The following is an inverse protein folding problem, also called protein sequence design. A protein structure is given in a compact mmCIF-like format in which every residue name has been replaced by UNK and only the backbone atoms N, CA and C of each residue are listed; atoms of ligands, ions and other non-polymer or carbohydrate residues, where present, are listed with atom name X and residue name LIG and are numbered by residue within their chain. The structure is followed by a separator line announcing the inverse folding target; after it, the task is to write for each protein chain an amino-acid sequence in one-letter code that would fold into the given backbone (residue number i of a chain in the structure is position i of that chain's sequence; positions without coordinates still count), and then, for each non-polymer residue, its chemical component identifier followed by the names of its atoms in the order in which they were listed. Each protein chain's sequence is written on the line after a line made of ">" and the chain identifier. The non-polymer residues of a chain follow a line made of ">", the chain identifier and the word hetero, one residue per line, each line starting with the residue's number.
data_IF_062809855413
#
_entry.id   IF_062809855413
#
_cell.length_a   1.000
_cell.length_b   1.000
_cell.length_c   1.000
_cell.angle_alpha   90.00
_cell.angle_beta   90.00
_cell.angle_gamma   90.00
#
_symmetry.space_group_name_H-M   'P 1'
#
loop_
_entity.id
_entity.type
_entity.pdbx_description
1 polymer ?
#
# COMPACT_ATOMS: atom_id res chain seq x y z
N UNK A 1 -21.66 -24.19 7.92
CA UNK A 1 -22.54 -23.11 7.55
C UNK A 1 -22.26 -21.93 7.37
N UNK A 2 -20.26 -22.18 6.73
CA UNK A 2 -20.07 -20.55 6.41
C UNK A 2 -20.69 -19.53 5.90
N UNK A 3 -21.12 -17.80 6.76
CA UNK A 3 -21.51 -17.16 6.03
C UNK A 3 -20.43 -16.33 5.54
N UNK A 4 -20.28 -16.73 4.00
CA UNK A 4 -19.63 -15.79 3.25
C UNK A 4 -20.02 -14.13 3.27
N UNK A 5 -19.74 -13.38 4.36
CA UNK A 5 -20.05 -12.33 3.81
C UNK A 5 -19.19 -11.87 2.92
N UNK A 6 -20.02 -11.55 1.71
CA UNK A 6 -20.00 -10.71 0.55
C UNK A 6 -19.80 -9.00 1.07
N UNK A 7 -18.79 -9.16 1.90
CA UNK A 7 -18.70 -7.10 1.68
C UNK A 7 -18.62 -6.28 0.41
N UNK A 8 -19.26 -5.91 0.13
CA UNK A 8 -19.37 -4.98 -1.09
C UNK A 8 -17.69 -4.05 -1.72
N UNK A 9 -17.15 -4.43 -1.77
CA UNK A 9 -15.94 -4.24 -2.21
C UNK A 9 -16.05 -2.90 -3.37
N UNK A 10 -16.05 -1.91 -2.55
CA UNK A 10 -15.28 -1.05 -3.78
C UNK A 10 -13.95 -0.57 -3.55
N UNK A 11 -13.39 -0.51 -4.48
CA UNK A 11 -11.83 -0.71 -4.87
C UNK A 11 -12.03 0.42 -5.45
N UNK A 12 -10.81 1.24 -4.38
CA UNK A 12 -10.56 2.60 -4.83
C UNK A 12 -9.29 2.80 -4.89
N UNK A 13 -8.95 3.99 -6.56
CA UNK A 13 -7.47 3.48 -6.97
C UNK A 13 -7.31 5.09 -6.55
N UNK A 14 -7.04 6.15 -5.98
CA UNK A 14 -5.98 7.25 -5.43
C UNK A 14 -4.89 7.00 -5.70
N UNK A 15 -4.32 7.34 -7.35
CA UNK A 15 -2.56 7.17 -7.45
C UNK A 15 -2.13 8.41 -8.35
N UNK A 16 -1.54 9.45 -8.15
CA UNK A 16 -0.97 10.43 -9.11
C UNK A 16 0.56 9.73 -9.63
N UNK A 17 0.36 8.83 -10.92
CA UNK A 17 1.10 8.86 -11.66
C UNK A 17 1.22 9.97 -12.90
N UNK A 18 2.22 10.57 -13.06
CA UNK A 18 1.80 11.37 -14.53
C UNK A 18 1.83 10.59 -15.43
N UNK A 19 1.15 10.40 -16.38
CA UNK A 19 0.96 9.45 -17.11
C UNK A 19 0.06 8.54 -17.57
N UNK A 20 -0.44 7.80 -16.94
CA UNK A 20 -1.21 7.19 -17.32
C UNK A 20 -2.61 7.17 -16.58
N UNK A 21 -3.73 6.82 -17.99
CA UNK A 21 -5.38 7.24 -18.53
C UNK A 21 -5.75 6.58 -17.08
N UNK A 22 -6.59 7.23 -15.77
CA UNK A 22 -6.80 6.15 -14.98
C UNK A 22 -8.52 5.42 -15.17
N UNK A 23 -8.45 6.13 -16.66
CA UNK A 23 -9.91 5.80 -16.80
C UNK A 23 -9.75 4.33 -17.79
N UNK A 24 -8.53 3.86 -18.08
CA UNK A 24 -8.10 2.46 -18.61
C UNK A 24 -8.12 1.71 -17.40
N UNK A 25 -7.54 2.18 -16.07
CA UNK A 25 -7.74 0.82 -15.38
C UNK A 25 -9.12 0.84 -14.66
N UNK A 26 -9.70 2.00 -14.94
CA UNK A 26 -11.18 1.91 -14.45
C UNK A 26 -12.01 0.93 -15.49
N UNK A 27 -11.76 1.15 -16.80
CA UNK A 27 -12.61 0.09 -17.53
C UNK A 27 -12.03 -0.95 -17.13
N UNK A 28 -11.02 -1.70 -16.58
CA UNK A 28 -10.11 -2.69 -17.19
C UNK A 28 -11.05 -3.72 -16.09
N UNK A 29 -11.10 -2.80 -15.07
CA UNK A 29 -11.82 -3.58 -13.20
C UNK A 29 -13.39 -3.58 -13.62
N UNK A 30 -13.73 -2.97 -14.66
CA UNK A 30 -15.37 -2.61 -14.83
C UNK A 30 -16.30 -4.29 -14.99
N UNK A 31 -15.56 -4.49 -15.83
CA UNK A 31 -16.14 -6.27 -15.60
C UNK A 31 -15.69 -7.31 -14.50
N UNK A 32 -15.31 -6.45 -13.37
CA UNK A 32 -14.98 -6.92 -12.11
C UNK A 32 -16.61 -7.44 -10.84
N UNK A 33 -17.46 -6.42 -11.90
CA UNK A 33 -18.47 -5.80 -11.23
C UNK A 33 -18.35 -5.04 -9.44
N UNK A 34 -16.75 -4.80 -9.40
CA UNK A 34 -16.91 -4.19 -8.46
C UNK A 34 -17.18 -1.87 -8.78
N UNK A 35 -17.60 -1.69 -7.81
CA UNK A 35 -17.90 -0.26 -7.79
C UNK A 35 -16.46 0.53 -7.88
N UNK A 36 -16.17 1.02 -8.68
CA UNK A 36 -14.58 1.82 -9.05
C UNK A 36 -14.68 3.24 -8.83
N UNK A 37 -14.53 3.67 -8.38
CA UNK A 37 -14.31 5.88 -8.18
C UNK A 37 -12.75 6.35 -8.13
N UNK A 38 -12.32 6.87 -8.87
CA UNK A 38 -10.92 7.33 -8.97
C UNK A 38 -11.28 8.89 -8.63
N UNK A 39 -10.42 9.21 -7.28
CA UNK A 39 -9.34 10.74 -7.58
C UNK A 39 -8.14 10.72 -7.86
N UNK A 40 -7.88 12.02 -8.42
CA UNK A 40 -6.79 12.34 -8.68
C UNK A 40 -6.23 13.23 -7.28
N UNK A 41 -5.29 13.22 -6.79
CA UNK A 41 -4.83 13.54 -5.89
C UNK A 41 -2.71 13.64 -5.92
N UNK A 42 -2.25 14.76 -5.92
CA UNK A 42 -0.39 14.87 -6.01
C UNK A 42 -0.20 13.83 -4.69
N UNK A 43 0.93 12.84 -4.68
CA UNK A 43 1.24 12.47 -3.44
C UNK A 43 2.29 13.23 -2.80
N UNK A 44 2.85 13.64 -3.59
CA UNK A 44 4.25 15.36 -3.48
C UNK A 44 3.40 16.03 -2.73
N UNK A 45 1.98 16.42 -2.55
CA UNK A 45 1.81 17.57 -2.11
C UNK A 45 0.64 17.34 -0.57
N UNK A 46 1.64 17.39 0.32
CA UNK A 46 0.43 16.76 1.53
C UNK A 46 -0.94 16.87 1.83
N UNK A 47 -0.69 18.42 1.75
CA UNK A 47 -1.97 18.95 1.58
C UNK A 47 -3.01 18.75 0.26
N UNK A 48 -3.34 18.63 -0.50
CA UNK A 48 -3.80 18.17 -1.38
C UNK A 48 -4.22 16.63 -1.26
N UNK A 49 -2.72 16.09 -1.32
CA UNK A 49 -3.12 14.47 -0.87
C UNK A 49 -4.36 14.23 0.08
N UNK A 50 -4.13 14.78 1.51
CA UNK A 50 -4.98 15.09 2.51
C UNK A 50 -6.43 15.35 2.62
N UNK A 51 -6.80 16.48 1.46
CA UNK A 51 -7.85 16.86 1.19
C UNK A 51 -8.70 16.39 0.25
N UNK A 52 -8.05 15.59 -0.62
CA UNK A 52 -8.83 14.43 -1.35
C UNK A 52 -8.87 13.46 -0.67
N UNK A 53 -8.07 12.69 0.36
CA UNK A 53 -8.60 11.12 0.97
C UNK A 53 -9.69 11.74 2.27
N UNK A 54 -9.99 13.19 2.54
CA UNK A 54 -10.72 13.19 3.83
C UNK A 54 -12.22 13.32 2.72
N UNK A 55 -12.57 14.16 1.88
CA UNK A 55 -13.49 14.04 0.71
C UNK A 55 -14.16 12.98 0.17
N UNK A 56 -13.06 12.13 -0.25
CA UNK A 56 -13.32 11.13 -0.32
C UNK A 56 -13.89 9.86 1.03
N UNK A 57 -13.37 10.11 1.99
CA UNK A 57 -13.91 9.40 3.53
C UNK A 57 -15.20 10.06 3.96
N UNK A 58 -15.26 11.13 3.97
CA UNK A 58 -16.71 11.79 4.05
C UNK A 58 -18.10 11.14 3.10
N UNK A 59 -17.73 11.27 2.04
CA UNK A 59 -18.62 10.34 0.86
C UNK A 59 -19.32 9.11 0.98
N UNK A 60 -17.74 8.09 1.82
CA UNK A 60 -17.95 6.53 1.48
C UNK A 60 -17.83 6.45 2.96
N UNK A 61 -17.12 7.03 4.18
CA UNK A 61 -17.07 6.22 5.33
C UNK A 61 -15.85 5.59 5.54
N UNK A 62 -15.96 5.11 6.88
CA UNK A 62 -14.27 4.45 7.26
C UNK A 62 -13.76 3.31 5.91
N UNK A 63 -12.71 3.50 5.88
CA UNK A 63 -11.82 2.61 4.53
C UNK A 63 -11.84 0.69 5.55
N UNK A 64 -11.97 0.22 4.95
CA UNK A 64 -12.09 -1.61 5.42
C UNK A 64 -10.65 -1.69 5.20
N UNK A 65 -9.77 -1.62 4.24
CA UNK A 65 -8.44 -1.40 3.72
C UNK A 65 -7.92 -0.49 3.29
N UNK A 66 -6.50 -0.08 3.46
CA UNK A 66 -5.91 0.78 2.66
C UNK A 66 -4.42 -0.14 2.46
N UNK A 67 -3.87 0.20 0.55
CA UNK A 67 -2.71 0.01 0.37
C UNK A 67 -1.82 1.15 -0.16
N UNK A 68 -0.96 1.53 0.47
CA UNK A 68 0.18 2.92 -0.08
C UNK A 68 0.71 2.08 -0.78
N UNK A 69 0.82 2.32 -2.36
CA UNK A 69 1.82 2.00 -3.49
C UNK A 69 2.15 2.88 -4.06
N UNK A 70 2.26 4.11 -3.86
CA UNK A 70 3.27 5.61 -4.58
C UNK A 70 4.83 5.15 -4.26
N UNK A 71 5.26 5.63 -5.53
CA UNK A 71 6.94 5.68 -5.13
C UNK A 71 7.23 6.80 -6.50
N UNK A 72 8.18 7.46 -6.02
CA UNK A 72 8.88 8.26 -6.92
C UNK A 72 9.94 7.42 -7.11
N UNK A 73 9.82 6.46 -8.39
CA UNK A 73 11.00 5.15 -9.05
C UNK A 73 11.45 5.70 -10.08
N UNK A 74 12.64 7.18 -9.83
CA UNK A 74 13.63 7.22 -10.80
C UNK A 74 14.88 6.88 -10.59
N UNK A 75 16.03 6.66 -11.38
CA UNK A 75 17.57 6.19 -11.08
C UNK A 75 18.20 7.79 -10.34
N UNK A 76 18.50 7.65 -9.37
CA UNK A 76 19.33 8.79 -8.91
C UNK A 76 20.62 8.31 -7.85
N UNK A 77 21.17 9.34 -7.51
CA UNK A 77 22.59 8.86 -7.22
C UNK A 77 22.43 9.97 -5.66
N UNK A 78 23.07 9.82 -4.94
CA UNK A 78 22.52 11.02 -3.03
C UNK A 78 23.94 11.86 -3.35
N UNK A 79 25.15 11.62 -4.16
CA UNK A 79 25.73 12.68 -4.13
C UNK A 79 25.40 14.15 -5.43
N UNK A 80 24.75 13.71 -6.41
CA UNK A 80 24.42 14.38 -7.42
C UNK A 80 22.99 14.51 -7.60
N UNK A 81 22.10 14.29 -6.46
CA UNK A 81 20.53 14.44 -6.85
C UNK A 81 20.21 16.02 -6.06
N UNK A 82 19.62 16.62 -6.52
CA UNK A 82 18.55 18.36 -5.76
C UNK A 82 18.26 17.58 -4.67
N UNK A 83 18.14 18.85 -4.05
CA UNK A 83 17.90 18.85 -2.22
C UNK A 83 16.01 18.57 -2.55
N UNK A 84 15.70 19.32 -3.56
CA UNK A 84 14.32 19.80 -4.16
C UNK A 84 13.72 18.12 -4.78
N UNK A 85 14.63 17.43 -5.43
CA UNK A 85 14.27 16.21 -5.50
C UNK A 85 14.36 14.88 -4.39
N UNK A 86 15.82 14.89 -3.35
CA UNK A 86 15.14 14.19 -2.58
C UNK A 86 14.18 14.69 -1.44
N UNK A 87 13.53 15.94 -1.20
CA UNK A 87 12.23 16.24 -1.02
C UNK A 87 11.12 15.75 -1.80
N UNK A 88 10.97 15.86 -2.83
CA UNK A 88 9.98 15.39 -3.37
C UNK A 88 9.87 13.82 -3.38
N UNK A 89 10.66 13.05 -3.42
CA UNK A 89 10.43 11.77 -3.26
C UNK A 89 10.63 11.61 -2.16
N UNK A 90 10.75 12.04 -1.28
CA UNK A 90 10.68 11.96 -0.01
C UNK A 90 9.16 11.86 0.52
N UNK A 91 8.51 12.94 -0.18
CA UNK A 91 7.00 13.51 0.32
C UNK A 91 6.19 12.67 -0.54
N UNK A 92 6.62 11.90 -1.50
CA UNK A 92 5.69 10.78 -2.42
C UNK A 92 5.77 9.33 -1.33
N UNK A 93 7.14 8.93 -1.51
CA UNK A 93 7.42 7.63 -0.56
C UNK A 93 7.42 7.49 0.75
N UNK A 94 7.39 8.62 1.64
CA UNK A 94 7.51 8.35 2.85
C UNK A 94 6.40 9.25 3.50
N UNK A 95 5.93 10.39 3.03
CA UNK A 95 5.31 11.48 4.34
C UNK A 95 3.63 11.13 3.92
N UNK A 96 3.24 10.75 2.01
CA UNK A 96 2.11 10.44 1.47
C UNK A 96 1.46 9.04 2.30
N UNK A 97 2.41 8.38 2.71
CA UNK A 97 2.07 7.05 3.51
C UNK A 97 1.06 7.54 5.18
N UNK A 98 2.01 8.44 5.53
CA UNK A 98 2.11 8.95 6.92
C UNK A 98 0.76 9.94 6.78
N UNK A 99 0.53 10.52 5.63
CA UNK A 99 -0.77 11.49 5.96
C UNK A 99 -2.09 10.45 5.83
N UNK A 100 -1.94 9.36 4.88
CA UNK A 100 -2.88 8.49 4.56
C UNK A 100 -3.06 7.85 5.54
N UNK A 101 -2.33 7.40 6.36
CA UNK A 101 -2.35 6.84 7.84
C UNK A 101 -2.99 7.42 8.77
N UNK A 102 -3.04 8.86 8.97
CA UNK A 102 -3.58 10.04 9.84
C UNK A 102 -5.05 10.20 9.26
N UNK A 103 -5.01 10.12 8.32
CA UNK A 103 -6.75 10.31 7.57
C UNK A 103 -7.22 9.13 7.82
N UNK A 104 -6.91 8.24 7.58
CA UNK A 104 -7.77 6.92 7.76
C UNK A 104 -7.76 6.22 9.12
N UNK A 105 -7.25 6.76 9.69
CA UNK A 105 -6.75 5.80 11.28
C UNK A 105 -8.16 6.56 12.38
N UNK A 106 -8.45 7.55 12.02
CA UNK A 106 -10.02 8.08 12.90
C UNK A 106 -11.42 7.45 12.46
N UNK A 107 -11.27 6.87 11.68
CA UNK A 107 -12.34 6.32 11.43
C UNK A 107 -12.23 5.02 11.27
N UNK A 108 -11.02 4.12 11.07
CA UNK A 108 -10.81 3.06 11.11
C UNK A 108 -11.31 2.71 13.21
N UNK A 109 -10.39 3.83 13.63
CA UNK A 109 -10.41 3.22 15.05
C UNK A 109 -11.98 3.72 15.78
N UNK A 110 -13.33 4.53 14.90
CA UNK A 110 -14.57 4.35 15.28
C UNK A 110 -15.27 3.18 14.87
N UNK A 111 -14.69 2.85 13.56
CA UNK A 111 -15.27 1.29 13.17
C UNK A 111 -14.52 0.21 14.38
N UNK A 112 -13.43 0.24 14.71
CA UNK A 112 -12.95 -0.99 15.63
C UNK A 112 -11.97 -1.95 14.65
N UNK A 113 -12.24 -1.59 13.54
CA UNK A 113 -11.12 -2.27 12.55
C UNK A 113 -10.52 -1.72 10.84
N UNK A 114 -9.77 -2.46 10.52
CA UNK A 114 -9.21 -1.79 9.72
C UNK A 114 -7.75 -2.40 9.23
N UNK A 115 -7.44 -2.53 8.18
CA UNK A 115 -6.12 -2.76 7.49
C UNK A 115 -5.35 -1.82 6.62
N UNK A 116 -4.29 -1.64 7.18
CA UNK A 116 -3.47 -0.82 6.20
C UNK A 116 -1.98 -1.22 5.97
N UNK A 117 -1.78 -1.54 4.24
CA UNK A 117 -0.64 -1.90 4.03
C UNK A 117 0.17 -1.11 3.04
N UNK A 118 1.71 -0.92 3.30
CA UNK A 118 2.53 -0.48 2.80
C UNK A 118 3.25 -0.78 1.86
N UNK A 119 3.81 -0.63 0.75
CA UNK A 119 4.05 -1.28 -0.17
C UNK A 119 5.79 -1.31 -0.08
N UNK A 120 6.70 -2.14 0.67
CA UNK A 120 7.98 -1.67 1.03
C UNK A 120 8.64 -2.69 -0.32
N UNK A 121 10.35 -2.83 -0.34
CA UNK A 121 10.81 -3.81 -1.64
C UNK A 121 12.19 -3.39 -0.78
N UNK A 122 12.60 -4.97 -1.46
CA UNK A 122 13.89 -5.61 -0.94
C UNK A 122 15.23 -4.11 -0.81
N UNK A 123 15.03 -3.07 -1.40
CA UNK A 123 16.00 -1.99 -1.90
C UNK A 123 15.90 -1.32 0.31
N UNK A 124 14.79 -2.26 1.26
CA UNK A 124 15.30 -1.47 2.17
C UNK A 124 16.50 -2.69 3.20
N UNK A 125 16.68 -3.82 2.34
CA UNK A 125 17.07 -4.32 3.43
C UNK A 125 18.94 -4.31 2.62
N UNK A 126 18.67 -4.17 0.81
CA UNK A 126 20.18 -3.88 0.33
C UNK A 126 19.73 -2.46 -0.48
N UNK A 127 19.97 -1.51 -0.08
CA UNK A 127 20.42 -0.13 -0.90
C UNK A 127 20.67 -0.32 -2.36
N UNK A 128 20.32 0.35 -3.71
CA UNK A 128 21.35 0.22 -4.59
C UNK A 128 21.56 1.62 -4.84
N UNK A 129 22.97 2.30 -4.91
CA UNK A 129 23.15 3.69 -4.80
C UNK A 129 22.65 4.50 -6.25
N UNK A 130 22.27 3.49 -6.98
CA UNK A 130 21.62 4.32 -8.58
C UNK A 130 19.90 4.53 -8.02
N UNK A 131 19.85 3.73 -7.19
CA UNK A 131 18.05 4.09 -6.71
C UNK A 131 18.19 4.64 -5.39
N UNK A 132 18.81 5.84 -5.11
CA UNK A 132 19.06 5.86 -3.73
C UNK A 132 17.78 6.81 -3.06
N UNK A 133 17.07 7.20 -3.81
CA UNK A 133 15.85 8.02 -3.20
C UNK A 133 14.87 6.88 -2.90
N UNK A 134 14.77 5.51 -3.39
CA UNK A 134 13.69 4.65 -3.40
C UNK A 134 14.63 4.01 -2.31
N UNK A 135 15.84 3.52 -2.24
CA UNK A 135 16.31 2.74 -0.89
C UNK A 135 16.09 3.35 0.64
N UNK A 136 16.01 4.89 0.56
CA UNK A 136 15.86 5.59 1.42
C UNK A 136 14.39 5.50 2.03
N UNK A 137 13.87 5.87 0.99
CA UNK A 137 12.21 5.75 0.98
C UNK A 137 11.52 4.89 2.07
N UNK A 138 11.95 3.11 0.76
CA UNK A 138 11.66 1.83 1.68
C UNK A 138 12.38 1.57 2.77
N UNK A 139 12.98 2.01 3.13
CA UNK A 139 13.64 1.61 4.78
C UNK A 139 12.93 2.53 5.63
N UNK A 140 12.74 4.00 5.07
CA UNK A 140 11.60 4.80 6.07
C UNK A 140 10.49 4.22 6.31
N UNK A 141 9.79 4.01 5.08
CA UNK A 141 8.22 3.43 4.77
C UNK A 141 8.43 2.11 6.09
N UNK A 142 9.43 1.53 6.12
CA UNK A 142 9.35 -0.06 6.84
C UNK A 142 9.11 0.56 8.77
N UNK A 143 10.38 1.59 8.86
CA UNK A 143 10.22 1.89 10.21
C UNK A 143 8.64 2.56 10.72
N UNK A 144 8.17 3.56 9.43
CA UNK A 144 6.81 4.29 9.69
C UNK A 144 5.61 3.06 10.20
N UNK A 145 6.07 2.10 8.90
CA UNK A 145 4.60 1.23 9.52
C UNK A 145 4.75 0.51 10.47
N UNK A 146 5.87 -0.19 11.38
CA UNK A 146 6.08 -0.36 12.13
C UNK A 146 5.70 0.59 13.58
N UNK A 147 5.93 1.55 13.49
CA UNK A 147 5.89 2.87 14.21
C UNK A 147 4.17 2.82 14.23
N UNK A 148 3.50 3.14 13.37
CA UNK A 148 1.54 2.63 13.05
C UNK A 148 1.13 1.80 13.46
N UNK A 149 1.71 0.34 13.63
CA UNK A 149 1.13 -0.72 13.97
C UNK A 149 1.49 -1.08 15.22
N UNK A 150 2.43 -0.22 16.01
CA UNK A 150 2.49 -0.31 18.03
C UNK A 150 1.07 0.74 18.30
N UNK A 151 1.14 1.83 17.31
CA UNK A 151 0.13 2.74 17.93
C UNK A 151 -1.64 2.51 17.47
N UNK A 152 -1.89 1.98 16.09
CA UNK A 152 -2.77 1.64 16.17
C UNK A 152 -3.64 0.11 16.19
N UNK A 153 -2.52 -0.70 16.30
CA UNK A 153 -2.75 -2.24 16.91
C UNK A 153 -3.59 -2.55 18.22
N UNK A 154 -3.28 -1.52 19.48
CA UNK A 154 -4.36 -1.46 20.65
C UNK A 154 -5.81 -0.95 19.89
N UNK A 155 -6.18 -0.33 18.80
CA UNK A 155 -7.79 0.13 18.78
C UNK A 155 -7.98 -1.27 17.48
N UNK A 156 -7.49 -2.54 17.36
CA UNK A 156 -7.71 -3.36 16.51
C UNK A 156 -7.57 -3.32 14.95
N UNK A 157 -6.89 -1.41 14.80
CA UNK A 157 -5.73 -2.09 13.21
C UNK A 157 -4.82 -2.48 12.98
N UNK A 158 -4.99 -3.22 11.74
CA UNK A 158 -3.84 -4.34 11.41
C UNK A 158 -2.60 -2.88 10.54
N UNK A 159 -1.35 -2.45 10.79
CA UNK A 159 -0.61 -2.08 9.98
C UNK A 159 0.61 -2.69 9.83
N UNK A 160 1.11 -3.21 8.43
CA UNK A 160 2.11 -3.70 8.09
C UNK A 160 3.13 -3.84 6.74
N UNK A 161 4.04 -3.96 6.48
CA UNK A 161 4.43 -3.53 5.37
C UNK A 161 4.72 -4.75 4.17
N UNK A 162 4.15 -4.80 3.13
CA UNK A 162 4.45 -6.14 2.14
C UNK A 162 5.45 -5.21 1.39
N UNK A 163 6.84 -6.42 1.87
CA UNK A 163 8.16 -6.06 1.01
C UNK A 163 8.62 -7.35 0.04
N UNK A 164 8.40 -6.68 -1.20
CA UNK A 164 8.54 -7.34 -2.74
C UNK A 164 9.91 -7.27 -3.05
N UNK A 165 10.75 -8.22 -2.97
CA UNK A 165 11.73 -8.97 -2.70
C UNK A 165 12.77 -9.29 -4.05
N UNK A 166 11.90 -8.64 -5.20
CA UNK A 166 11.95 -8.82 -6.47
C UNK A 166 12.08 -7.57 -7.26
N UNK A 167 12.00 -7.73 -8.71
CA UNK A 167 11.79 -7.12 -9.79
C UNK A 167 10.33 -7.07 -10.45
N UNK A 168 9.47 -6.46 -10.34
CA UNK A 168 8.51 -6.36 -10.77
C UNK A 168 7.91 -6.41 -12.07
N UNK A 169 7.79 -7.70 -12.81
CA UNK A 169 7.62 -8.24 -14.32
C UNK A 169 6.04 -8.85 -14.34
N UNK A 170 5.59 -8.75 -15.24
CA UNK A 170 4.44 -9.53 -15.70
C UNK A 170 5.38 -10.97 -16.40
N UNK A 171 4.59 -12.12 -15.66
CA UNK A 171 5.22 -13.28 -16.39
C UNK A 171 6.29 -14.46 -15.73
N UNK A 172 6.51 -13.40 -14.55
CA UNK A 172 7.85 -14.12 -13.80
C UNK A 172 7.48 -14.09 -12.41
N UNK A 173 8.25 -14.77 -11.37
CA UNK A 173 7.97 -15.39 -10.25
C UNK A 173 7.43 -13.54 -9.55
N UNK A 174 7.68 -12.51 -9.94
CA UNK A 174 7.16 -11.02 -9.77
C UNK A 174 6.10 -10.57 -10.31
N UNK A 175 5.00 -11.56 -10.49
CA UNK A 175 3.75 -11.07 -12.01
C UNK A 175 3.01 -10.20 -11.08
N UNK A 176 2.60 -8.60 -11.25
CA UNK A 176 1.86 -7.75 -10.80
C UNK A 176 0.12 -8.51 -10.03
N UNK A 177 -0.06 -9.98 -10.60
CA UNK A 177 -1.33 -10.42 -10.69
C UNK A 177 -1.53 -11.66 -8.94
N UNK A 178 0.19 -12.43 -9.12
CA UNK A 178 0.78 -12.79 -8.14
C UNK A 178 0.64 -12.12 -6.81
N UNK A 179 1.53 -10.78 -7.01
CA UNK A 179 1.73 -9.82 -5.65
C UNK A 179 0.47 -9.42 -5.12
N UNK A 180 -0.66 -8.88 -6.59
CA UNK A 180 -1.93 -8.54 -5.74
C UNK A 180 -3.08 -10.04 -5.20
N UNK A 181 -2.74 -11.11 -5.27
CA UNK A 181 -3.13 -11.98 -4.70
C UNK A 181 -2.31 -12.07 -3.03
N UNK A 182 -1.04 -11.81 -3.00
CA UNK A 182 -0.93 -11.99 -1.83
C UNK A 182 -1.04 -10.76 -1.13
N UNK A 183 -1.14 -9.17 -1.29
CA UNK A 183 -2.10 -8.68 -0.79
C UNK A 183 -3.43 -8.86 -0.10
N UNK A 184 -4.29 -9.66 -0.53
CA UNK A 184 -5.46 -10.10 -0.34
C UNK A 184 -5.18 -11.33 0.51
N UNK A 185 -4.51 -11.78 0.54
CA UNK A 185 -4.33 -13.25 1.29
C UNK A 185 -3.94 -12.34 2.85
N UNK A 186 -2.94 -11.32 2.70
CA UNK A 186 -2.69 -10.51 4.16
C UNK A 186 -3.45 -10.21 4.45
N UNK A 187 -5.00 -9.57 3.39
CA UNK A 187 -6.27 -8.57 4.45
C UNK A 187 -6.96 -10.55 4.96
N UNK A 188 -6.75 -11.43 4.58
CA UNK A 188 -7.82 -12.39 5.10
C UNK A 188 -7.14 -13.26 6.10
N UNK A 189 -5.87 -13.12 6.31
CA UNK A 189 -5.41 -13.89 7.20
C UNK A 189 -5.50 -14.05 8.71
N UNK A 190 -6.31 -14.77 9.42
CA UNK A 190 -6.39 -15.27 10.87
C UNK A 190 -5.32 -15.33 11.55
N UNK A 191 -4.11 -15.67 10.84
CA UNK A 191 -3.01 -15.68 11.94
C UNK A 191 -2.71 -14.08 12.50
N UNK A 192 -1.92 -14.88 13.70
CA UNK A 192 -1.25 -13.45 14.21
C UNK A 192 -0.36 -12.47 13.38
N UNK A 193 -0.95 -11.14 13.61
CA UNK A 193 -0.47 -10.14 12.42
C UNK A 193 0.96 -9.57 13.02
N UNK A 194 1.36 -9.96 11.45
CA UNK A 194 3.16 -9.03 11.64
C UNK A 194 3.25 -7.99 10.87
N UNK A 195 4.04 -6.88 11.71
CA UNK A 195 4.34 -5.81 11.14
C UNK A 195 4.94 -5.76 9.67
N UNK A 196 5.71 -7.11 9.44
CA UNK A 196 6.18 -6.98 8.09
C UNK A 196 5.63 -8.37 7.10
N UNK A 197 5.64 -8.42 5.87
CA UNK A 197 5.18 -9.56 5.36
C UNK A 197 6.11 -9.56 3.85
N UNK A 198 6.47 -10.27 3.45
CA UNK A 198 7.56 -10.70 2.33
C UNK A 198 7.07 -11.04 1.15
N UNK A 199 7.64 -11.20 0.12
CA UNK A 199 7.53 -11.93 -1.06
C UNK A 199 8.18 -11.87 -1.84
N UNK A 200 8.56 -12.95 -2.12
CA UNK A 200 9.97 -13.68 -3.06
C UNK A 200 9.83 -14.14 -3.74
N UNK A 201 8.67 -14.19 -4.25
CA UNK A 201 7.88 -15.21 -5.97
C UNK A 201 8.29 -16.76 -5.16
N UNK A 202 8.75 -17.07 -4.41
CA UNK A 202 8.02 -18.43 -4.58
C UNK A 202 6.95 -18.54 -3.90
N UNK A 203 6.44 -19.61 -4.08
CA UNK A 203 5.01 -20.14 -3.48
C UNK A 203 5.38 -20.53 -1.94
N UNK A 204 4.87 -18.93 -1.01
CA UNK A 204 4.45 -19.91 0.23
C UNK A 204 3.57 -21.11 0.23
N UNK A 205 4.27 -21.72 1.05
CA UNK A 205 3.74 -23.09 1.06
C UNK A 205 2.14 -22.76 1.88
N UNK A 206 1.25 -23.35 0.77
CA UNK A 206 -0.59 -23.07 1.39
C UNK A 206 -0.47 -24.34 2.64
N UNK A 207 -0.84 -23.58 3.89
CA UNK A 207 -1.40 -24.22 4.57
C UNK A 207 -2.17 -25.24 5.21
N UNK A 208 -1.62 -26.74 4.84
CA UNK A 208 -1.94 -27.30 4.65
C UNK A 208 -3.65 -27.83 5.75
N UNK A 209 -4.48 -27.63 4.83
CA UNK A 209 -5.95 -28.09 4.99
C UNK A 209 -5.99 -29.22 5.66
N UNK A 210 -5.33 -29.96 6.83
CA UNK A 210 -5.25 -30.97 7.23
C UNK A 210 -7.16 -30.68 8.35
N UNK A 211 -7.90 -31.34 7.26
CA UNK A 211 -9.16 -31.75 7.83
C UNK A 211 -9.18 -33.02 8.88
N UNK A 212 -8.94 -32.55 10.38
CA UNK A 212 -9.77 -33.55 10.88
C UNK A 212 -11.07 -33.18 11.83
#
# INVERSE_FOLDING_TARGET
>A
MHKVVRLPFRLRLSGVLPGRPHAELARSLADTGAEINTVEADASSPEDLRARITELYDDEGAPGVVIYNAVLGSPDQLLSSTVTHLQEAYAVDVIGAIVVAQEAAPAMKAAGFGTMIVTGGGFADHPIPALATVSLGKAALRSAATMLAADLGPAGIRVATLTIAGQIMAGTAFDPARIAERYWQIVQTDDPWQAEFRFTGEQDPTPSRDCR
#
